data_IF_855383174597
#
_entry.id   IF_855383174597
#
_cell.length_a   1.000
_cell.length_b   1.000
_cell.length_c   1.000
_cell.angle_alpha   90.00
_cell.angle_beta   90.00
_cell.angle_gamma   90.00
#
_symmetry.space_group_name_H-M   'P 1'
#
loop_
_entity.id
_entity.type
_entity.pdbx_description
1 polymer ?
#
# COMPACT_ATOMS: atom_id res chain seq x y z
N UNK A 1 27.09 -15.77 -3.16
CA UNK A 1 26.73 -15.95 -5.15
C UNK A 1 25.96 -16.88 -5.19
N UNK A 2 25.30 -17.93 -4.96
CA UNK A 2 24.20 -18.93 -5.19
C UNK A 2 22.92 -18.41 -4.55
N UNK A 3 23.39 -17.82 -3.31
CA UNK A 3 22.38 -17.26 -2.42
C UNK A 3 21.43 -16.13 -3.03
N UNK A 4 22.04 -14.89 -3.72
CA UNK A 4 21.68 -14.22 -4.53
C UNK A 4 21.09 -14.82 -5.69
N UNK A 5 21.71 -15.60 -6.86
CA UNK A 5 21.21 -16.36 -7.37
C UNK A 5 19.68 -16.94 -7.38
N UNK A 6 19.88 -17.66 -5.81
CA UNK A 6 18.14 -18.09 -5.44
C UNK A 6 17.43 -17.44 -5.24
N UNK A 7 17.73 -16.03 -4.57
CA UNK A 7 16.71 -15.35 -4.02
C UNK A 7 16.13 -15.14 -5.64
N UNK A 8 16.61 -14.41 -6.49
CA UNK A 8 16.42 -13.46 -8.01
C UNK A 8 15.40 -14.58 -8.81
N UNK A 9 15.81 -16.44 -8.42
CA UNK A 9 15.06 -17.14 -9.30
C UNK A 9 13.89 -17.31 -8.45
N UNK A 10 13.79 -17.39 -7.19
CA UNK A 10 12.48 -16.90 -6.34
C UNK A 10 11.58 -15.84 -6.75
N UNK A 11 12.01 -14.47 -7.16
CA UNK A 11 11.22 -14.21 -6.72
C UNK A 11 11.09 -14.16 -8.12
N UNK A 12 11.83 -13.75 -9.14
CA UNK A 12 11.44 -13.50 -10.66
C UNK A 12 10.11 -14.96 -11.02
N UNK A 13 9.88 -16.42 -10.70
CA UNK A 13 9.30 -17.00 -10.61
C UNK A 13 7.82 -16.50 -10.42
N UNK A 14 7.27 -16.16 -9.43
CA UNK A 14 6.24 -15.48 -8.70
C UNK A 14 6.23 -13.90 -9.27
N UNK A 15 6.74 -12.92 -9.18
CA UNK A 15 6.69 -11.30 -8.80
C UNK A 15 5.67 -11.12 -10.09
N UNK A 16 5.39 -11.62 -10.70
CA UNK A 16 4.69 -11.30 -11.99
C UNK A 16 3.14 -12.02 -12.14
N UNK A 17 3.21 -12.86 -11.19
CA UNK A 17 1.56 -13.76 -11.38
C UNK A 17 0.30 -13.00 -10.76
N UNK A 18 0.90 -12.16 -9.58
CA UNK A 18 -0.18 -10.88 -9.39
C UNK A 18 0.19 -9.91 -8.78
N UNK A 19 -0.27 -8.97 -8.69
CA UNK A 19 -0.42 -7.74 -7.94
C UNK A 19 0.26 -7.89 -6.15
N UNK A 20 -0.36 -8.66 -5.60
CA UNK A 20 0.42 -9.08 -4.58
C UNK A 20 1.46 -9.92 -4.82
N UNK A 21 2.18 -10.37 -4.76
CA UNK A 21 3.64 -10.82 -5.39
C UNK A 21 4.57 -10.40 -5.91
N UNK A 22 3.81 -8.79 -6.62
CA UNK A 22 4.80 -7.90 -7.14
C UNK A 22 4.97 -6.72 -6.07
N UNK A 23 4.16 -6.80 -5.19
CA UNK A 23 4.63 -5.55 -3.89
C UNK A 23 5.64 -6.51 -2.70
N UNK A 24 5.14 -7.55 -2.97
CA UNK A 24 6.40 -8.75 -1.74
C UNK A 24 7.60 -8.80 -2.46
N UNK A 25 7.97 -8.39 -3.73
CA UNK A 25 9.38 -8.82 -4.12
C UNK A 25 10.16 -7.46 -3.44
N UNK A 26 11.79 -8.35 -3.30
CA UNK A 26 12.65 -7.33 -2.50
C UNK A 26 12.59 -5.66 -2.92
N UNK A 27 12.85 -5.59 -4.31
CA UNK A 27 12.98 -4.37 -4.80
C UNK A 27 11.66 -3.21 -4.38
N UNK A 28 10.01 -4.21 -4.55
CA UNK A 28 9.03 -3.08 -4.71
C UNK A 28 9.28 -3.02 -2.84
N UNK A 29 9.50 -4.13 -2.12
CA UNK A 29 9.54 -4.14 -0.48
C UNK A 29 10.19 -2.86 0.48
N UNK A 30 11.60 -3.01 -0.35
CA UNK A 30 12.77 -2.16 -0.12
C UNK A 30 12.24 -0.91 -0.47
N UNK A 31 11.50 -0.38 -1.54
CA UNK A 31 10.89 0.78 -1.62
C UNK A 31 9.84 1.45 -1.12
N UNK A 32 8.70 0.83 -0.51
CA UNK A 32 8.24 1.07 0.32
C UNK A 32 8.31 1.17 1.68
N UNK A 33 9.78 0.34 1.90
CA UNK A 33 10.15 0.85 3.61
C UNK A 33 10.98 1.60 3.56
N UNK A 34 11.11 2.24 2.22
CA UNK A 34 11.99 3.55 2.18
C UNK A 34 10.79 4.67 2.67
N UNK A 35 9.57 4.58 1.64
CA UNK A 35 8.65 5.59 1.74
C UNK A 35 8.01 5.68 3.43
N UNK A 36 7.88 4.45 3.84
CA UNK A 36 7.37 4.07 5.61
C UNK A 36 8.25 5.10 6.21
N UNK A 37 9.55 5.22 6.20
CA UNK A 37 10.73 5.76 7.20
C UNK A 37 10.96 6.65 6.80
N UNK A 38 10.46 7.11 5.69
CA UNK A 38 10.53 8.94 5.63
C UNK A 38 9.59 9.66 5.89
N UNK A 39 8.17 9.06 6.53
CA UNK A 39 7.53 10.21 7.10
C UNK A 39 7.44 10.21 8.48
N UNK A 40 7.46 11.39 9.44
CA UNK A 40 6.89 11.76 10.47
C UNK A 40 6.07 10.52 11.69
N UNK A 41 4.93 10.51 11.36
CA UNK A 41 3.64 10.07 11.92
C UNK A 41 3.16 8.52 11.11
N UNK A 42 2.79 7.78 12.29
CA UNK A 42 2.28 6.33 11.70
C UNK A 42 0.72 6.53 10.99
N UNK A 43 -0.05 7.79 10.99
CA UNK A 43 -0.79 7.48 9.99
C UNK A 43 -0.28 8.06 8.15
N UNK A 44 0.70 8.86 8.17
CA UNK A 44 1.48 9.24 6.96
C UNK A 44 2.72 8.28 6.40
N UNK A 45 3.23 7.92 7.42
CA UNK A 45 3.47 6.46 6.42
C UNK A 45 2.77 5.21 5.98
N UNK A 46 1.40 4.94 6.88
CA UNK A 46 0.15 4.20 6.15
C UNK A 46 0.18 4.78 4.66
N UNK A 47 0.18 6.09 4.59
CA UNK A 47 -0.68 6.71 3.17
C UNK A 47 1.27 6.54 2.48
N UNK A 48 2.12 6.80 2.51
CA UNK A 48 2.97 6.94 1.89
C UNK A 48 3.55 5.17 1.56
N UNK A 49 3.42 4.54 2.07
CA UNK A 49 3.15 3.18 2.12
C UNK A 49 2.21 2.57 0.64
N UNK A 50 0.89 3.24 1.27
CA UNK A 50 0.09 2.80 0.37
C UNK A 50 -0.01 3.46 -1.48
N UNK A 51 0.70 4.75 -1.64
CA UNK A 51 0.70 5.17 -2.77
C UNK A 51 2.05 4.89 -3.24
N UNK A 52 3.20 4.53 -2.78
CA UNK A 52 3.81 3.90 -3.20
C UNK A 52 3.97 2.43 -3.69
N UNK A 53 3.27 1.67 -3.30
CA UNK A 53 2.66 0.19 -3.31
C UNK A 53 1.90 0.27 -5.07
N UNK A 54 0.53 1.72 -4.58
CA UNK A 54 -0.08 1.91 -6.09
C UNK A 54 1.22 2.02 -7.28
N UNK A 55 1.85 3.11 -6.69
CA UNK A 55 2.79 3.72 -7.79
C UNK A 55 3.64 2.38 -8.49
N UNK A 56 4.00 1.39 -7.66
CA UNK A 56 4.68 -0.21 -8.49
C UNK A 56 3.97 -0.64 -9.26
N UNK A 57 2.18 -0.44 -8.91
CA UNK A 57 1.74 -1.48 -9.88
C UNK A 57 1.23 -0.69 -11.03
N UNK A 58 0.82 0.76 -10.79
CA UNK A 58 0.80 0.88 -12.10
C UNK A 58 2.15 1.18 -12.94
N UNK A 59 2.91 1.51 -12.69
CA UNK A 59 4.58 1.42 -13.43
C UNK A 59 5.07 -0.43 -14.09
N UNK A 60 4.31 -0.83 -13.05
CA UNK A 60 4.72 -2.71 -13.58
C UNK A 60 3.52 -2.70 -14.88
N UNK A 61 2.12 -2.24 -14.44
CA UNK A 61 1.14 -2.49 -15.62
C UNK A 61 1.30 -1.72 -17.24
N UNK A 62 2.09 -0.42 -16.98
CA UNK A 62 2.37 0.18 -18.12
C UNK A 62 3.04 -0.28 -18.90
N UNK A 63 4.79 -0.69 -18.30
CA UNK A 63 5.57 -0.70 -18.59
C UNK A 63 5.62 -2.81 -18.91
N UNK A 64 3.62 -3.29 -19.01
CA UNK A 64 3.72 -4.70 -19.42
C UNK A 64 4.02 -5.68 -18.75
N UNK A 65 4.59 -5.38 -17.84
CA UNK A 65 5.49 -6.26 -16.66
C UNK A 65 4.28 -7.30 -16.15
N UNK A 66 3.17 -6.64 -15.52
CA UNK A 66 2.29 -7.42 -14.81
C UNK A 66 0.94 -7.34 -15.32
N UNK A 67 0.62 -8.63 -15.68
CA UNK A 67 -0.94 -8.54 -16.26
C UNK A 67 -2.07 -8.57 -15.53
N UNK A 68 -3.06 -7.74 -15.83
CA UNK A 68 -4.14 -7.40 -14.75
C UNK A 68 -5.70 -7.33 -16.12
N UNK A 69 -6.92 -8.00 -15.40
CA UNK A 69 -7.80 -7.71 -16.10
C UNK A 69 -8.67 -6.27 -15.94
N UNK A 70 -9.52 -5.92 -16.46
CA UNK A 70 -9.90 -4.50 -16.87
C UNK A 70 -10.55 -4.24 -15.42
N UNK A 71 -11.07 -5.06 -14.42
CA UNK A 71 -11.37 -5.04 -13.47
C UNK A 71 -10.82 -4.66 -12.43
N UNK A 72 -9.45 -5.10 -12.06
CA UNK A 72 -8.31 -4.69 -11.27
C UNK A 72 -7.57 -3.73 -11.45
N UNK A 73 -7.74 -3.10 -13.13
CA UNK A 73 -6.88 -2.04 -13.14
C UNK A 73 -8.00 -0.86 -13.03
N UNK A 74 -9.47 -0.70 -12.96
CA UNK A 74 -10.51 -0.18 -12.30
C UNK A 74 -10.44 -0.29 -10.99
N UNK A 75 -10.13 -0.92 -10.48
CA UNK A 75 -9.70 -1.05 -8.76
C UNK A 75 -8.41 -0.24 -8.61
N UNK A 76 -7.48 -0.45 -9.07
CA UNK A 76 -6.43 0.29 -8.65
C UNK A 76 -5.92 1.45 -8.81
N UNK A 77 -7.27 2.00 -9.74
CA UNK A 77 -7.36 3.73 -9.62
C UNK A 77 -8.09 3.76 -8.91
N UNK A 78 -9.35 3.46 -8.27
CA UNK A 78 -10.25 3.47 -6.95
C UNK A 78 -9.45 4.06 -6.07
N UNK A 79 -8.33 2.93 -5.88
CA UNK A 79 -7.28 2.83 -4.12
C UNK A 79 -6.45 4.44 -4.33
N UNK A 80 -6.49 4.30 -6.12
CA UNK A 80 -5.45 5.93 -5.93
C UNK A 80 -6.13 7.30 -5.51
N UNK A 81 -7.05 6.94 -6.18
CA UNK A 81 -8.01 8.05 -5.85
C UNK A 81 -8.33 8.45 -4.45
N UNK A 82 -8.63 6.98 -3.89
CA UNK A 82 -9.15 6.86 -2.62
C UNK A 82 -7.84 7.46 -1.26
N UNK A 83 -6.49 7.10 -2.10
CA UNK A 83 -5.38 7.49 -1.09
C UNK A 83 -4.91 8.92 -0.75
N UNK A 84 -5.41 9.47 -2.71
CA UNK A 84 -5.08 11.12 -2.56
C UNK A 84 -6.19 11.85 -2.40
N UNK A 85 -7.09 10.83 -1.89
CA UNK A 85 -8.25 12.33 -1.06
C UNK A 85 -8.60 12.32 0.35
N UNK A 86 -7.21 10.88 0.89
CA UNK A 86 -7.22 11.27 2.63
C UNK A 86 -7.00 12.38 3.19
N UNK A 87 -7.68 12.55 3.94
CA UNK A 87 -6.74 14.00 4.77
C UNK A 87 -5.51 13.97 5.18
N UNK A 88 -4.74 15.23 4.95
CA UNK A 88 -3.78 15.86 5.95
C UNK A 88 -3.32 14.85 6.72
N UNK A 89 -4.02 15.73 8.17
CA UNK A 89 -4.34 15.63 8.90
C UNK A 89 -4.33 14.01 9.10
N UNK A 90 -4.15 13.35 10.53
CA UNK A 90 -4.38 12.32 11.24
C UNK A 90 -5.53 12.21 12.08
N UNK A 91 -5.90 13.87 12.40
CA UNK A 91 -7.11 14.05 13.38
C UNK A 91 -8.25 14.15 12.87
N UNK A 92 -8.30 14.67 11.44
CA UNK A 92 -9.46 14.90 10.31
C UNK A 92 -9.50 13.38 10.60
N UNK A 93 -8.80 12.58 9.89
CA UNK A 93 -9.24 10.97 9.47
C UNK A 93 -10.01 10.60 10.61
N UNK A 94 -9.57 11.05 11.46
CA UNK A 94 -9.86 9.97 13.21
C UNK A 94 -11.32 11.01 13.09
N UNK A 95 -11.76 12.01 13.28
CA UNK A 95 -13.05 12.66 13.45
C UNK A 95 -14.00 11.75 12.13
N UNK A 96 -14.00 12.37 11.00
CA UNK A 96 -14.48 11.54 9.84
C UNK A 96 -14.90 10.34 10.38
N UNK A 97 -13.68 8.89 10.07
CA UNK A 97 -13.88 7.95 10.68
C UNK A 97 -14.68 7.55 12.10
N UNK A 98 -14.76 8.34 12.86
CA UNK A 98 -15.44 8.29 14.19
C UNK A 98 -17.02 8.78 14.17
N UNK A 99 -17.16 9.70 13.05
CA UNK A 99 -18.58 10.43 13.15
C UNK A 99 -19.17 9.27 12.17
N UNK A 100 -18.68 8.64 11.28
CA UNK A 100 -19.08 7.86 10.14
C UNK A 100 -19.20 5.99 11.14
N UNK A 101 -18.02 5.47 11.65
CA UNK A 101 -18.06 4.16 12.16
C UNK A 101 -18.05 4.17 14.07
N UNK A 102 -18.22 5.27 14.36
CA UNK A 102 -17.83 5.27 15.93
C UNK A 102 -18.99 4.36 16.73
N UNK A 103 -19.94 3.64 16.29
CA UNK A 103 -21.02 2.85 16.61
C UNK A 103 -20.31 1.60 16.15
N UNK A 104 -19.84 1.33 15.61
CA UNK A 104 -19.03 0.24 15.55
C UNK A 104 -18.45 -0.66 16.62
N UNK A 105 -17.38 0.52 16.89
CA UNK A 105 -16.16 -0.05 17.81
C UNK A 105 -16.42 0.70 19.19
N UNK A 106 -15.52 -0.12 19.71
CA UNK A 106 -15.11 0.96 21.15
C UNK A 106 -14.04 1.83 21.46
N UNK A 107 -13.80 2.72 21.54
CA UNK A 107 -12.94 3.87 21.50
C UNK A 107 -11.54 3.71 22.11
N UNK A 108 -12.22 2.92 24.01
CA UNK A 108 -11.65 2.70 24.30
C UNK A 108 -10.29 1.51 24.46
N UNK A 109 -10.87 0.86 23.05
CA UNK A 109 -9.50 -0.69 22.71
C UNK A 109 -8.87 -0.29 22.07
N UNK A 110 -9.09 0.95 21.58
CA UNK A 110 -7.86 1.61 20.97
C UNK A 110 -7.16 3.01 21.49
N UNK A 111 -7.76 2.95 22.88
CA UNK A 111 -6.67 4.13 23.81
C UNK A 111 -7.52 5.58 23.42
N UNK A 112 -8.56 5.22 23.05
CA UNK A 112 -8.88 7.15 22.37
C UNK A 112 -10.43 7.22 22.91
N UNK A 113 -10.58 6.63 24.42
CA UNK A 113 -11.49 6.86 25.34
C UNK A 113 -10.35 8.30 26.17
N UNK A 114 -11.05 9.64 26.53
CA UNK A 114 -11.11 10.27 27.28
C UNK A 114 -10.73 9.49 28.98
#
# INVERSE_FOLDING_TARGET
GGELTLREWLTESDRWLSPQAAILSPDATWEIARAIVAEPNDYRRTVAAGSTAVRVLKDAVQSGRLAVSGAERQWLEKADAALADLPADERDLLSEMTDTYGHLFRPASYGLAE
#
